data_IF_201499241285
#
_entry.id   IF_201499241285
#
_cell.length_a   1.000
_cell.length_b   1.000
_cell.length_c   1.000
_cell.angle_alpha   90.00
_cell.angle_beta   90.00
_cell.angle_gamma   90.00
#
_symmetry.space_group_name_H-M   'P 1'
#
loop_
_entity.id
_entity.type
_entity.pdbx_description
1 polymer ?
#
# COMPACT_ATOMS: atom_id res chain seq x y z
N UNK A 1 31.61 49.24 -3.35
CA UNK A 1 31.42 49.41 -1.83
C UNK A 1 29.84 49.42 -1.69
N UNK A 2 29.29 49.25 -0.79
CA UNK A 2 29.43 48.04 0.00
C UNK A 2 28.00 47.15 0.24
N UNK A 3 27.41 46.38 0.49
CA UNK A 3 27.57 45.70 2.14
C UNK A 3 27.43 44.14 2.23
N UNK A 4 28.42 43.51 2.13
CA UNK A 4 28.03 41.60 2.84
C UNK A 4 27.50 42.01 4.36
N UNK A 5 26.51 41.81 4.46
CA UNK A 5 25.60 41.62 5.99
C UNK A 5 25.82 39.87 6.32
N UNK A 6 26.73 39.98 7.56
CA UNK A 6 27.17 38.95 8.32
C UNK A 6 25.46 38.78 8.89
N UNK A 7 25.33 37.15 8.64
CA UNK A 7 24.18 36.54 8.97
C UNK A 7 24.95 35.84 10.42
N UNK A 8 24.86 36.29 11.76
CA UNK A 8 25.22 35.21 12.75
C UNK A 8 24.59 34.27 12.65
N UNK A 9 24.10 32.81 12.99
CA UNK A 9 23.50 31.61 13.30
C UNK A 9 23.70 31.78 14.86
N UNK A 10 22.91 31.72 15.80
CA UNK A 10 23.25 31.05 16.80
C UNK A 10 23.22 29.85 17.12
N UNK A 11 23.93 28.98 17.67
CA UNK A 11 24.62 27.96 17.89
C UNK A 11 22.79 27.82 19.28
N UNK A 12 22.07 26.42 18.62
CA UNK A 12 21.24 26.15 19.14
C UNK A 12 21.82 25.43 20.54
N UNK A 13 21.12 25.31 21.54
CA UNK A 13 22.26 24.45 22.71
C UNK A 13 21.16 23.34 23.13
N UNK A 14 21.92 22.05 22.52
CA UNK A 14 21.08 20.63 22.95
C UNK A 14 21.00 20.56 24.70
N UNK A 15 19.39 21.09 25.10
CA UNK A 15 19.38 20.66 26.72
C UNK A 15 18.65 19.32 26.77
N UNK A 16 19.77 18.34 27.41
CA UNK A 16 19.78 16.98 27.49
C UNK A 16 18.53 17.09 28.76
N UNK A 17 17.41 16.84 28.46
CA UNK A 17 16.44 16.80 29.75
C UNK A 17 16.76 15.44 30.22
N UNK A 18 17.19 14.55 31.50
CA UNK A 18 17.14 13.67 31.94
C UNK A 18 15.79 13.53 32.78
N UNK A 19 14.85 12.70 32.25
CA UNK A 19 13.69 11.28 32.78
C UNK A 19 14.37 11.16 34.24
N UNK A 20 14.13 11.16 35.06
CA UNK A 20 14.21 9.90 36.35
C UNK A 20 13.29 8.95 36.09
N UNK A 21 13.77 7.60 36.29
CA UNK A 21 12.97 6.77 36.24
C UNK A 21 12.32 6.34 37.75
N UNK A 22 11.12 6.28 37.88
CA UNK A 22 10.45 6.01 38.66
C UNK A 22 10.18 3.95 39.09
N UNK A 23 11.36 4.30 39.67
CA UNK A 23 10.94 2.35 39.84
C UNK A 23 10.17 2.13 41.48
N UNK A 24 8.86 2.34 41.29
CA UNK A 24 8.46 1.57 42.84
C UNK A 24 7.45 0.36 42.47
N UNK A 25 7.85 -1.01 42.45
CA UNK A 25 7.37 -2.56 42.56
C UNK A 25 6.87 -2.66 43.80
N UNK A 26 5.65 -2.88 43.99
CA UNK A 26 5.09 -4.27 44.98
C UNK A 26 5.46 -5.21 44.84
N UNK A 27 6.47 -5.65 45.62
CA UNK A 27 6.43 -6.88 45.56
C UNK A 27 5.87 -8.27 46.27
N UNK A 28 4.26 -8.86 45.75
CA UNK A 28 3.37 -9.92 46.66
C UNK A 28 4.44 -11.53 46.51
N UNK A 29 4.37 -12.06 47.60
CA UNK A 29 5.19 -13.20 47.59
C UNK A 29 3.49 -14.32 47.46
N UNK A 30 3.36 -14.79 45.94
CA UNK A 30 2.63 -15.80 45.57
C UNK A 30 3.62 -16.93 45.18
N UNK A 31 3.33 -17.70 46.42
CA UNK A 31 3.69 -19.19 46.03
C UNK A 31 2.62 -20.23 45.21
N UNK A 32 2.77 -20.10 44.04
CA UNK A 32 2.25 -21.16 43.66
C UNK A 32 2.83 -21.86 42.11
N UNK A 33 3.26 -22.86 42.16
CA UNK A 33 4.23 -23.44 40.94
C UNK A 33 3.38 -23.70 39.43
N UNK A 34 3.49 -22.79 38.95
CA UNK A 34 3.00 -23.06 37.19
C UNK A 34 4.38 -23.73 36.71
N UNK A 35 4.55 -25.07 36.28
CA UNK A 35 5.62 -25.75 35.55
C UNK A 35 4.97 -24.99 33.81
N UNK A 36 4.70 -23.64 34.14
CA UNK A 36 5.18 -22.81 32.24
C UNK A 36 5.96 -23.36 31.56
N UNK A 37 5.45 -24.60 31.32
CA UNK A 37 6.25 -25.00 29.85
C UNK A 37 5.67 -23.76 28.85
N UNK A 38 6.54 -22.94 28.82
CA UNK A 38 6.67 -21.65 28.02
C UNK A 38 6.69 -22.82 26.44
N UNK A 39 5.46 -22.82 25.67
CA UNK A 39 5.45 -23.06 24.31
C UNK A 39 5.83 -22.07 24.15
N UNK A 40 7.49 -21.62 23.23
CA UNK A 40 7.13 -21.21 22.31
C UNK A 40 5.98 -20.89 21.58
N UNK A 41 5.06 -20.03 21.15
CA UNK A 41 4.16 -20.21 20.47
C UNK A 41 4.75 -19.49 19.51
N UNK A 42 5.48 -20.52 18.18
CA UNK A 42 6.32 -20.05 16.86
C UNK A 42 5.19 -19.86 16.25
N UNK A 43 5.56 -18.65 15.17
CA UNK A 43 4.49 -18.23 14.56
C UNK A 43 5.32 -18.32 12.86
N UNK A 44 4.00 -18.66 12.29
CA UNK A 44 4.67 -19.10 10.69
C UNK A 44 3.69 -18.03 9.58
N UNK A 45 4.67 -17.74 8.91
CA UNK A 45 3.92 -16.84 7.43
C UNK A 45 3.19 -17.84 6.71
N UNK A 46 1.51 -17.23 6.30
CA UNK A 46 0.97 -17.79 5.13
C UNK A 46 0.53 -16.99 4.22
N UNK A 47 0.28 -17.08 2.95
CA UNK A 47 -0.43 -15.98 1.97
C UNK A 47 -1.92 -16.97 2.56
N UNK A 48 -2.84 -15.45 2.93
CA UNK A 48 -4.08 -15.70 2.94
C UNK A 48 -5.34 -14.77 2.26
N UNK A 49 -5.91 -14.84 1.17
CA UNK A 49 -6.37 -14.00 0.18
C UNK A 49 -5.82 -13.03 -0.13
N UNK A 50 -4.18 -13.22 -1.29
CA UNK A 50 -3.51 -12.22 -1.12
C UNK A 50 -2.89 -11.71 -0.29
N UNK A 51 -3.31 -11.32 0.86
CA UNK A 51 -2.31 -11.18 2.41
C UNK A 51 -1.05 -11.87 3.00
N UNK A 52 -0.31 -11.66 3.12
CA UNK A 52 0.48 -11.91 4.25
C UNK A 52 0.69 -11.88 5.29
N UNK A 53 0.22 -12.54 6.33
CA UNK A 53 0.00 -12.94 7.40
C UNK A 53 0.67 -13.82 8.48
N UNK A 54 1.21 -13.44 9.95
CA UNK A 54 1.45 -14.52 10.30
C UNK A 54 0.55 -14.53 11.39
N UNK A 55 0.71 -16.19 11.44
CA UNK A 55 -0.20 -17.04 12.15
C UNK A 55 0.26 -17.34 13.18
N UNK A 56 -0.34 -18.25 14.49
CA UNK A 56 0.62 -18.99 15.09
C UNK A 56 0.70 -20.46 14.60
N UNK A 57 1.96 -21.59 14.96
CA UNK A 57 1.88 -22.73 14.09
C UNK A 57 0.76 -23.39 14.47
N UNK A 58 -0.62 -23.58 15.52
CA UNK A 58 -1.65 -24.43 15.46
C UNK A 58 -2.35 -23.86 14.59
N UNK A 59 -2.23 -22.95 14.39
CA UNK A 59 -3.40 -22.30 12.92
C UNK A 59 -3.21 -22.84 11.80
N UNK A 60 -1.92 -22.62 11.65
CA UNK A 60 -1.30 -23.30 10.02
C UNK A 60 -2.12 -24.48 9.35
N UNK A 61 -2.74 -25.51 10.33
CA UNK A 61 -3.18 -26.83 9.46
C UNK A 61 -4.43 -26.03 8.98
N UNK A 62 -5.21 -25.91 9.76
CA UNK A 62 -6.32 -24.42 9.56
C UNK A 62 -6.78 -23.85 8.38
N UNK A 63 -5.45 -22.82 8.55
CA UNK A 63 -5.26 -22.10 7.03
C UNK A 63 -5.10 -22.61 5.87
N UNK A 64 -4.34 -23.90 5.85
CA UNK A 64 -4.30 -24.88 5.16
C UNK A 64 -5.50 -25.55 4.58
N UNK A 65 -6.23 -25.78 5.12
CA UNK A 65 -7.09 -26.19 4.91
C UNK A 65 -8.12 -25.56 4.04
N UNK A 66 -8.02 -24.46 4.34
CA UNK A 66 -9.03 -23.11 3.86
C UNK A 66 -8.50 -22.54 2.61
N UNK A 67 -6.89 -23.39 2.53
CA UNK A 67 -7.16 -23.05 1.17
C UNK A 67 -5.87 -21.86 0.92
N UNK A 68 -5.21 -21.32 2.33
CA UNK A 68 -3.87 -20.42 2.17
C UNK A 68 -2.87 -21.16 1.83
N UNK A 69 -1.72 -20.51 1.76
CA UNK A 69 -0.37 -21.02 1.29
C UNK A 69 0.64 -21.04 2.51
N UNK A 70 1.63 -21.55 2.58
CA UNK A 70 2.69 -21.69 4.10
C UNK A 70 3.47 -20.47 3.09
N UNK A 71 4.17 -19.22 3.62
CA UNK A 71 5.39 -18.77 3.70
C UNK A 71 4.39 -17.10 2.77
N UNK A 72 5.03 -16.57 2.01
CA UNK A 72 4.60 -14.84 1.82
C UNK A 72 3.87 -15.33 0.58
N UNK A 73 3.26 -14.26 0.04
CA UNK A 73 2.09 -13.99 -0.84
C UNK A 73 3.56 -14.19 -1.90
N UNK A 74 3.12 -14.38 -3.27
CA UNK A 74 4.04 -14.39 -4.32
C UNK A 74 3.56 -12.93 -4.45
N UNK A 75 5.07 -12.21 -4.89
CA UNK A 75 5.39 -10.51 -5.70
C UNK A 75 4.01 -10.61 -7.09
N UNK A 76 3.06 -9.57 -6.98
CA UNK A 76 2.56 -9.53 -8.68
C UNK A 76 3.39 -9.64 -9.19
N UNK A 77 3.03 -10.36 -10.41
CA UNK A 77 3.39 -10.41 -11.95
C UNK A 77 2.54 -9.57 -12.64
N UNK A 78 3.06 -8.45 -13.29
CA UNK A 78 2.24 -7.71 -14.40
C UNK A 78 2.35 -7.64 -15.28
N UNK A 79 1.77 -8.34 -16.37
CA UNK A 79 1.86 -8.99 -18.08
C UNK A 79 1.30 -8.04 -19.10
N UNK A 80 0.79 -6.92 -18.38
CA UNK A 80 -0.52 -5.88 -19.22
C UNK A 80 0.08 -4.06 -18.47
N UNK A 81 -0.66 -3.22 -19.44
CA UNK A 81 0.17 -1.77 -18.51
C UNK A 81 -1.53 -1.08 -19.70
N UNK A 82 -1.83 -0.35 -18.99
CA UNK A 82 -2.85 1.00 -19.39
C UNK A 82 -2.59 1.86 -19.03
N UNK A 83 -2.92 2.99 -19.94
CA UNK A 83 -2.77 4.40 -19.97
C UNK A 83 -4.14 4.64 -20.37
N UNK A 84 -5.01 5.81 -19.17
CA UNK A 84 -6.38 6.11 -19.00
C UNK A 84 -5.92 7.55 -18.89
N UNK A 85 -6.51 8.65 -19.82
CA UNK A 85 -6.33 9.42 -20.13
C UNK A 85 -7.57 10.63 -19.54
N UNK A 86 -7.39 11.58 -18.81
CA UNK A 86 -8.58 11.97 -18.25
C UNK A 86 -8.22 14.04 -18.39
N UNK A 87 -9.52 14.30 -19.23
CA UNK A 87 -9.33 15.82 -19.76
C UNK A 87 -10.57 16.81 -18.96
N UNK A 88 -10.44 17.37 -18.59
CA UNK A 88 -11.40 18.39 -17.91
C UNK A 88 -11.76 19.08 -19.07
N UNK A 89 -13.24 19.26 -19.50
CA UNK A 89 -14.06 19.49 -19.91
C UNK A 89 -15.19 20.31 -19.38
N UNK A 90 -14.98 21.51 -19.73
CA UNK A 90 -16.24 22.37 -19.03
C UNK A 90 -16.87 21.98 -17.50
N UNK A 91 -15.87 21.59 -16.24
CA UNK A 91 -15.73 20.88 -15.20
C UNK A 91 -16.15 19.56 -14.60
N UNK A 92 -16.31 18.88 -16.11
CA UNK A 92 -16.20 17.09 -16.07
C UNK A 92 -15.05 16.77 -16.83
N UNK A 93 -14.27 15.72 -15.56
CA UNK A 93 -13.40 15.16 -16.12
C UNK A 93 -13.74 14.17 -16.91
N UNK A 94 -13.48 13.93 -17.97
CA UNK A 94 -14.01 12.71 -19.13
C UNK A 94 -12.71 11.59 -19.36
N UNK A 95 -12.98 10.89 -19.84
CA UNK A 95 -11.71 9.98 -20.85
C UNK A 95 -11.80 10.67 -21.93
N UNK A 96 -10.57 11.26 -22.03
CA UNK A 96 -9.76 11.43 -23.19
C UNK A 96 -9.58 10.44 -24.13
N UNK A 97 -8.93 9.46 -23.89
CA UNK A 97 -8.14 8.36 -24.26
C UNK A 97 -7.85 7.28 -23.58
N UNK A 98 -7.10 6.24 -24.21
CA UNK A 98 -6.83 4.86 -23.48
C UNK A 98 -5.97 4.52 -25.14
N UNK A 99 -5.17 3.87 -24.01
CA UNK A 99 -3.52 2.97 -24.78
C UNK A 99 -3.43 2.31 -23.59
N UNK A 100 -3.03 1.20 -24.78
CA UNK A 100 -2.70 -0.14 -23.77
C UNK A 100 -1.85 -1.02 -24.57
N UNK A 101 -1.21 -2.37 -23.94
CA UNK A 101 0.13 -3.06 -24.50
C UNK A 101 -0.81 -4.28 -25.04
N UNK A 102 -0.56 -4.65 -26.16
CA UNK A 102 -1.11 -5.75 -26.94
C UNK A 102 -2.12 -6.75 -26.28
N UNK A 103 -1.78 -6.89 -24.73
CA UNK A 103 -2.39 -7.69 -23.97
C UNK A 103 -3.31 -7.41 -23.06
N UNK A 104 -3.84 -5.94 -23.24
CA UNK A 104 -4.78 -5.37 -22.37
C UNK A 104 -5.82 -5.49 -23.35
N UNK A 105 -7.17 -6.23 -23.12
CA UNK A 105 -8.19 -6.30 -23.84
C UNK A 105 -8.98 -5.19 -22.99
N UNK A 106 -8.78 -4.11 -23.16
CA UNK A 106 -9.68 -3.23 -22.71
C UNK A 106 -11.12 -2.56 -23.41
N UNK A 107 -11.67 -3.66 -23.57
CA UNK A 107 -13.18 -3.53 -24.09
C UNK A 107 -13.83 -1.89 -22.96
N UNK A 108 -13.28 -1.00 -23.15
CA UNK A 108 -14.41 0.10 -22.63
C UNK A 108 -15.16 0.67 -23.68
N UNK A 109 -16.52 -0.13 -23.24
CA UNK A 109 -17.74 0.52 -24.31
C UNK A 109 -17.53 2.39 -23.92
N UNK A 110 -17.10 2.63 -25.19
CA UNK A 110 -17.48 3.92 -25.16
C UNK A 110 -18.65 4.85 -25.94
N UNK A 111 -19.44 6.16 -26.11
CA UNK A 111 -18.45 7.01 -25.36
C UNK A 111 -18.64 8.03 -24.10
N UNK A 112 -17.48 8.66 -23.87
CA UNK A 112 -17.60 9.87 -22.87
C UNK A 112 -18.32 9.15 -21.49
N UNK A 113 -17.63 8.27 -21.05
CA UNK A 113 -17.67 8.11 -19.59
C UNK A 113 -16.97 9.11 -18.50
N UNK A 114 -17.76 9.22 -17.41
CA UNK A 114 -16.82 9.79 -16.43
C UNK A 114 -15.62 9.75 -16.31
N UNK A 115 -14.68 10.08 -15.74
CA UNK A 115 -13.40 9.51 -15.70
C UNK A 115 -13.13 8.91 -14.37
N UNK A 116 -14.08 8.79 -13.22
CA UNK A 116 -14.04 8.23 -12.19
C UNK A 116 -14.59 6.68 -12.28
N UNK A 117 -15.69 6.73 -13.36
CA UNK A 117 -16.64 5.49 -13.53
C UNK A 117 -15.12 4.78 -14.50
N UNK A 118 -14.70 5.04 -15.19
CA UNK A 118 -13.78 4.31 -16.13
C UNK A 118 -12.45 4.20 -15.48
N UNK A 119 -11.74 4.83 -13.91
CA UNK A 119 -10.75 4.67 -12.90
C UNK A 119 -11.24 3.24 -12.45
N UNK A 120 -12.64 3.47 -11.55
CA UNK A 120 -13.30 2.33 -10.78
C UNK A 120 -13.57 0.87 -11.42
N UNK A 121 -14.26 0.98 -12.98
CA UNK A 121 -14.32 -0.40 -13.59
C UNK A 121 -12.47 -0.85 -14.11
N UNK A 122 -11.57 0.11 -13.88
CA UNK A 122 -10.23 -0.51 -14.61
C UNK A 122 -9.80 -1.76 -12.77
N UNK A 123 -10.11 -0.66 -12.04
CA UNK A 123 -10.07 -1.09 -10.36
C UNK A 123 -10.59 -2.82 -10.37
N UNK A 124 -12.04 -2.43 -10.71
CA UNK A 124 -12.75 -3.53 -10.74
C UNK A 124 -12.72 -4.81 -11.32
N UNK A 125 -12.16 -4.37 -12.69
CA UNK A 125 -11.72 -5.42 -13.59
C UNK A 125 -10.29 -5.50 -13.05
N UNK A 126 -9.49 -5.82 -11.57
CA UNK A 126 -8.57 -6.57 -11.74
C UNK A 126 -6.88 -5.84 -11.94
N UNK A 127 -7.37 -4.40 -12.65
CA UNK A 127 -5.76 -3.64 -13.10
C UNK A 127 -5.68 -2.71 -11.58
N UNK A 128 -4.21 -2.97 -11.13
CA UNK A 128 -3.85 -2.31 -10.22
C UNK A 128 -3.18 -0.94 -10.71
N UNK A 129 -3.90 0.27 -9.97
CA UNK A 129 -3.43 1.46 -9.97
C UNK A 129 -1.69 1.72 -9.89
N UNK A 130 -0.82 1.81 -10.23
CA UNK A 130 0.15 2.31 -10.14
C UNK A 130 1.04 3.64 -9.97
N UNK A 131 0.27 4.68 -11.07
CA UNK A 131 0.71 5.82 -10.71
C UNK A 131 -0.63 7.16 -11.67
N UNK A 132 -0.34 8.33 -10.18
CA UNK A 132 -1.54 9.05 -11.04
C UNK A 132 -0.59 10.29 -11.39
N UNK A 133 -0.74 10.82 -12.51
CA UNK A 133 0.05 12.17 -13.19
C UNK A 133 -0.58 12.89 -14.02
N UNK A 134 -0.95 14.76 -13.30
CA UNK A 134 -1.52 15.97 -13.88
C UNK A 134 -0.21 16.65 -14.68
N UNK A 135 -0.47 16.71 -16.08
CA UNK A 135 0.23 17.45 -16.88
C UNK A 135 -0.76 19.23 -16.13
N UNK A 136 0.54 19.92 -15.53
CA UNK A 136 0.40 21.17 -15.80
C UNK A 136 -0.36 22.50 -16.72
N UNK A 137 -0.32 21.76 -17.86
CA UNK A 137 -0.70 22.80 -19.64
C UNK A 137 -1.79 21.91 -19.44
N UNK A 138 -3.05 22.08 -19.73
CA UNK A 138 -3.95 21.01 -20.40
C UNK A 138 -4.61 20.71 -19.98
N UNK A 139 -4.93 20.43 -18.56
CA UNK A 139 -5.42 20.24 -17.37
C UNK A 139 -5.62 18.43 -17.85
N UNK A 140 -4.53 17.65 -18.41
CA UNK A 140 -5.11 16.22 -19.34
C UNK A 140 -4.07 15.25 -17.31
N UNK A 141 -4.71 14.26 -16.82
CA UNK A 141 -4.79 13.57 -15.93
C UNK A 141 -4.55 11.69 -16.82
N UNK A 142 -3.12 12.05 -16.74
CA UNK A 142 -2.91 10.18 -17.02
C UNK A 142 -3.26 9.31 -15.49
N UNK A 143 -3.54 8.18 -15.88
CA UNK A 143 -3.65 6.90 -14.82
C UNK A 143 -3.03 5.98 -15.00
N UNK A 144 -1.71 5.36 -14.62
CA UNK A 144 -1.23 4.14 -15.49
C UNK A 144 -1.85 2.93 -14.45
N UNK A 145 -2.18 2.24 -15.12
CA UNK A 145 -2.79 0.83 -14.75
C UNK A 145 -2.13 -0.56 -15.15
N UNK A 146 -1.52 -1.35 -14.31
CA UNK A 146 -0.76 -2.47 -14.50
C UNK A 146 -2.17 -3.77 -14.15
N UNK A 147 -2.12 -4.74 -15.28
CA UNK A 147 -2.85 -5.64 -14.98
C UNK A 147 -1.89 -7.28 -15.21
N UNK A 148 -2.32 -7.84 -14.71
CA UNK A 148 -1.62 -9.47 -14.60
C UNK A 148 -2.73 -10.40 -15.79
N UNK A 149 -2.45 -11.68 -15.73
CA UNK A 149 -3.14 -12.78 -16.93
C UNK A 149 -4.51 -12.91 -16.52
N UNK A 150 -5.12 -12.37 -14.89
CA UNK A 150 -6.30 -12.89 -14.67
C UNK A 150 -7.13 -10.98 -14.84
N UNK A 151 -6.35 -10.16 -15.39
CA UNK A 151 -7.06 -9.00 -15.65
C UNK A 151 -7.61 -8.78 -16.40
N UNK A 152 -8.91 -8.31 -16.96
CA UNK A 152 -10.13 -8.48 -17.39
C UNK A 152 -11.04 -7.24 -17.85
#
# INVERSE_FOLDING_TARGET
>A
MPLFRNIVVPALALALASVPAFAEGISFPGNSGKNTTQVKSGKTTVCHNGNTISISNSALQAHLAHGDTKGPCPAPRFTSVVILRCLNTNGQILISGVSGSDNADVDLPLPRQICANGVARMMNAGFHLQQVSTGLTGGETEYLFLGNSESR
#
